data_IF_349795467736
#
_entry.id   IF_349795467736
#
_cell.length_a   1.000
_cell.length_b   1.000
_cell.length_c   1.000
_cell.angle_alpha   90.00
_cell.angle_beta   90.00
_cell.angle_gamma   90.00
#
_symmetry.space_group_name_H-M   'P 1'
#
loop_
_entity.id
_entity.type
_entity.pdbx_description
1 polymer ?
#
# COMPACT_ATOMS: atom_id res chain seq x y z
N UNK A 1 -18.16 29.97 35.10
CA UNK A 1 -17.46 28.60 34.28
C UNK A 1 -17.75 28.89 32.49
N UNK A 2 -17.03 30.02 32.41
CA UNK A 2 -17.08 29.74 30.86
C UNK A 2 -15.02 29.96 30.52
N UNK A 3 -14.06 29.68 31.68
CA UNK A 3 -12.99 29.90 31.41
C UNK A 3 -12.07 28.48 31.18
N UNK A 4 -12.83 27.24 31.68
CA UNK A 4 -12.20 26.01 31.44
C UNK A 4 -12.67 25.16 30.12
N UNK A 5 -13.61 25.81 29.17
CA UNK A 5 -14.10 25.13 28.64
C UNK A 5 -13.31 25.70 26.87
N UNK A 6 -13.06 27.09 26.87
CA UNK A 6 -11.94 27.83 25.78
C UNK A 6 -10.46 26.38 25.84
N UNK A 7 -10.09 26.66 26.96
CA UNK A 7 -8.99 25.32 26.94
C UNK A 7 -9.00 24.14 26.33
N UNK A 8 -10.18 23.58 26.50
CA UNK A 8 -10.97 22.00 25.80
C UNK A 8 -10.67 22.06 24.46
N UNK A 9 -11.43 22.71 23.74
CA UNK A 9 -11.70 23.24 22.31
C UNK A 9 -10.11 23.47 21.78
N UNK A 10 -9.24 24.05 22.50
CA UNK A 10 -7.94 24.66 21.78
C UNK A 10 -7.17 23.10 22.12
N UNK A 11 -7.16 22.11 22.86
CA UNK A 11 -6.64 21.11 23.19
C UNK A 11 -7.20 20.01 21.84
N UNK A 12 -8.13 19.73 21.55
CA UNK A 12 -9.31 19.23 20.84
C UNK A 12 -8.74 19.50 19.30
N UNK A 13 -8.67 20.98 19.32
CA UNK A 13 -8.21 21.19 18.05
C UNK A 13 -6.63 20.81 17.19
N UNK A 14 -5.53 20.49 18.37
CA UNK A 14 -4.47 20.38 17.96
C UNK A 14 -4.21 18.56 17.73
N UNK A 15 -5.37 17.79 18.16
CA UNK A 15 -5.51 16.52 18.10
C UNK A 15 -6.20 15.80 16.38
N UNK A 16 -6.65 16.72 15.66
CA UNK A 16 -7.44 16.49 14.47
C UNK A 16 -6.86 16.32 13.38
N UNK A 17 -5.27 17.45 13.33
CA UNK A 17 -4.28 18.30 12.06
C UNK A 17 -3.33 17.10 12.08
N UNK A 18 -3.79 15.71 11.48
CA UNK A 18 -2.44 14.82 10.93
C UNK A 18 -3.65 13.62 9.99
N UNK A 19 -4.25 14.20 8.95
CA UNK A 19 -4.62 13.02 7.94
C UNK A 19 -3.67 13.50 6.82
N UNK A 20 -2.76 13.42 7.24
CA UNK A 20 -1.62 13.50 5.56
C UNK A 20 -2.43 12.50 4.86
N UNK A 21 -3.07 12.94 3.66
CA UNK A 21 -3.50 12.25 2.55
C UNK A 21 -2.22 11.83 1.69
N UNK A 22 -1.71 11.03 1.63
CA UNK A 22 -0.71 10.46 1.14
C UNK A 22 -0.76 10.60 -0.60
N UNK A 23 -1.09 11.57 -1.15
CA UNK A 23 -1.16 11.47 -2.51
C UNK A 23 -0.69 10.36 -3.62
N UNK A 24 -1.19 9.23 -3.59
CA UNK A 24 -0.71 7.82 -4.04
C UNK A 24 0.22 8.14 -5.50
N UNK A 25 -0.67 9.20 -6.18
CA UNK A 25 0.84 9.42 -7.20
C UNK A 25 2.40 9.71 -7.40
N UNK A 26 2.13 10.11 -6.08
CA UNK A 26 4.02 10.14 -5.38
C UNK A 26 4.37 8.35 -5.70
N UNK A 27 3.70 7.62 -5.45
CA UNK A 27 4.14 6.20 -5.39
C UNK A 27 4.54 5.72 -7.11
N UNK A 28 3.66 5.98 -7.89
CA UNK A 28 4.29 5.93 -9.49
C UNK A 28 5.42 5.93 -9.63
N UNK A 29 6.51 4.95 -10.39
CA UNK A 29 7.95 5.19 -10.81
C UNK A 29 8.08 4.21 -11.94
N UNK A 30 9.35 4.57 -12.88
CA UNK A 30 9.09 3.76 -13.95
C UNK A 30 9.88 2.46 -13.48
N UNK A 31 9.47 1.16 -13.82
CA UNK A 31 10.24 -0.21 -13.10
C UNK A 31 10.75 -0.91 -14.41
N UNK A 32 12.15 -1.55 -14.56
CA UNK A 32 13.08 -1.97 -15.05
C UNK A 32 12.00 -3.51 -15.36
N UNK A 33 12.17 -3.73 -16.62
CA UNK A 33 11.23 -4.88 -17.27
C UNK A 33 12.51 -6.26 -17.02
N UNK A 34 13.21 -6.33 -16.12
CA UNK A 34 13.82 -7.79 -15.71
C UNK A 34 12.56 -8.52 -14.92
N UNK A 35 12.79 -9.67 -15.48
CA UNK A 35 11.81 -10.96 -14.43
C UNK A 35 12.67 -11.22 -12.91
N UNK A 36 12.17 -10.81 -11.79
CA UNK A 36 12.71 -11.49 -10.83
C UNK A 36 11.37 -11.28 -10.25
N UNK A 37 10.88 -12.87 -10.35
CA UNK A 37 9.71 -12.69 -9.36
C UNK A 37 9.83 -12.81 -7.71
N UNK A 38 8.88 -12.33 -7.01
CA UNK A 38 8.49 -12.11 -5.74
C UNK A 38 6.90 -13.18 -5.38
N UNK A 39 6.72 -13.62 -4.91
CA UNK A 39 5.60 -14.22 -4.00
C UNK A 39 5.22 -13.73 -2.75
N UNK A 40 4.01 -13.28 -2.49
CA UNK A 40 3.60 -12.81 -1.23
C UNK A 40 2.48 -12.64 -1.09
N UNK A 41 2.27 -12.61 0.17
CA UNK A 41 0.53 -12.61 0.51
C UNK A 41 0.03 -11.05 0.54
N UNK A 42 -0.71 -10.85 0.11
CA UNK A 42 -1.32 -9.48 0.23
C UNK A 42 -3.01 -9.43 0.27
N UNK A 43 -3.63 -8.52 0.97
CA UNK A 43 -4.85 -8.87 1.05
C UNK A 43 -5.96 -7.38 -0.27
N UNK A 44 -6.81 -8.15 -0.68
CA UNK A 44 -7.35 -7.96 -1.90
C UNK A 44 -9.41 -8.17 -1.28
N UNK A 45 -9.42 -6.69 -0.89
CA UNK A 45 -10.87 -6.74 -0.52
C UNK A 45 -11.16 -7.54 0.84
N UNK A 46 -10.40 -7.26 1.80
CA UNK A 46 -10.21 -8.01 3.12
C UNK A 46 -9.81 -9.48 2.71
N UNK A 47 -9.30 -10.19 1.94
CA UNK A 47 -9.20 -11.38 1.67
C UNK A 47 -7.54 -11.32 0.91
N UNK A 48 -7.24 -12.34 1.74
CA UNK A 48 -5.63 -12.64 1.33
C UNK A 48 -5.11 -13.58 -0.01
N UNK A 49 -4.43 -13.46 -0.69
CA UNK A 49 -4.44 -14.04 -1.64
C UNK A 49 -2.37 -14.15 -1.83
N UNK A 50 -2.51 -15.15 -2.26
CA UNK A 50 -0.84 -15.26 -2.62
C UNK A 50 -0.58 -14.71 -4.18
N UNK A 51 0.02 -13.44 -4.51
CA UNK A 51 0.22 -12.89 -5.65
C UNK A 51 1.84 -12.80 -6.03
N UNK A 52 2.16 -13.27 -7.19
CA UNK A 52 3.61 -13.41 -8.01
C UNK A 52 3.65 -11.65 -8.50
N UNK A 53 4.56 -10.82 -7.43
CA UNK A 53 5.19 -9.48 -8.08
C UNK A 53 6.42 -9.65 -9.48
N UNK A 54 6.20 -8.86 -10.77
CA UNK A 54 7.13 -9.37 -11.46
C UNK A 54 8.84 -9.16 -10.98
N UNK A 55 8.61 -7.59 -10.05
CA UNK A 55 10.11 -7.49 -9.54
C UNK A 55 9.99 -6.74 -8.45
N UNK A 56 10.84 -6.70 -7.12
CA UNK A 56 10.81 -5.56 -6.08
C UNK A 56 10.35 -4.30 -6.53
N UNK A 57 10.58 -3.58 -7.54
CA UNK A 57 10.09 -2.19 -8.13
C UNK A 57 8.39 -2.42 -8.03
N UNK A 58 7.54 -3.08 -8.95
CA UNK A 58 6.53 -3.19 -8.30
C UNK A 58 5.46 -3.37 -7.56
N UNK A 59 6.36 -4.35 -6.36
CA UNK A 59 5.99 -4.43 -5.22
C UNK A 59 5.78 -3.32 -4.57
N UNK A 60 7.51 -2.79 -4.79
CA UNK A 60 7.36 -1.41 -3.81
C UNK A 60 6.46 -0.36 -4.23
N UNK A 61 5.86 -0.08 -5.22
CA UNK A 61 4.75 0.74 -5.73
C UNK A 61 3.34 0.02 -5.01
N UNK A 62 3.30 -1.06 -5.20
CA UNK A 62 1.82 -1.74 -4.55
C UNK A 62 2.13 -1.29 -3.29
N UNK A 63 3.10 -1.69 -2.59
CA UNK A 63 2.98 -1.09 -0.98
C UNK A 63 2.70 0.56 -0.66
N UNK A 64 3.50 0.91 -1.75
CA UNK A 64 3.47 2.36 -1.11
C UNK A 64 1.97 3.17 -1.65
N UNK A 65 1.17 1.91 -2.71
CA UNK A 65 -0.03 2.34 -2.69
C UNK A 65 -1.14 2.42 -2.10
N UNK A 66 -0.62 1.22 -0.92
CA UNK A 66 -1.74 0.44 0.00
C UNK A 66 -1.12 0.99 1.58
N UNK A 67 0.07 1.88 1.59
CA UNK A 67 0.40 2.08 2.89
C UNK A 67 1.13 0.85 3.65
N UNK A 68 1.34 0.40 3.23
CA UNK A 68 2.14 -1.08 3.73
C UNK A 68 3.34 -1.23 4.05
N UNK A 69 3.90 -1.28 5.21
CA UNK A 69 5.18 -0.95 5.58
C UNK A 69 6.20 -2.28 4.92
N UNK A 70 5.49 -3.72 5.34
CA UNK A 70 6.40 -4.56 5.45
C UNK A 70 5.05 -6.20 4.42
N UNK A 71 5.96 -6.64 3.98
CA UNK A 71 5.35 -7.79 3.46
C UNK A 71 6.11 -9.37 3.68
N UNK A 72 5.78 -9.94 3.68
CA UNK A 72 6.49 -11.47 3.96
C UNK A 72 6.87 -11.60 2.09
N UNK A 73 8.06 -11.74 1.81
CA UNK A 73 8.66 -12.06 0.53
C UNK A 73 9.28 -13.43 0.43
N UNK A 74 8.85 -14.51 -0.21
CA UNK A 74 9.59 -15.62 -1.19
C UNK A 74 9.69 -15.08 -2.37
N UNK A 75 11.57 -15.37 -2.55
CA UNK A 75 11.82 -15.62 -4.06
C UNK A 75 10.61 -16.38 -5.04
N UNK A 76 11.05 -15.79 -6.35
CA UNK A 76 9.95 -17.12 -7.35
C UNK A 76 8.21 -16.70 -7.13
N UNK A 77 7.86 -17.60 -8.08
CA UNK A 77 6.14 -17.25 -8.62
C UNK A 77 5.12 -18.05 -7.30
N UNK A 78 4.45 -17.34 -7.32
CA UNK A 78 3.29 -18.69 -6.22
C UNK A 78 2.73 -19.53 -7.07
N UNK A 79 2.55 -20.53 -6.21
CA UNK A 79 2.18 -21.57 -6.40
C UNK A 79 0.35 -21.55 -7.49
N UNK A 80 -0.02 -20.22 -7.41
CA UNK A 80 -1.75 -20.10 -7.91
C UNK A 80 -1.63 -18.64 -8.55
N UNK A 81 -2.40 -18.21 -10.18
CA UNK A 81 -2.70 -17.48 -10.08
C UNK A 81 -4.53 -17.26 -10.64
N UNK A 82 -4.35 -16.39 -9.23
CA UNK A 82 -5.98 -15.47 -9.09
C UNK A 82 -5.80 -14.63 -9.81
N UNK A 83 -7.10 -14.38 -10.62
CA UNK A 83 -7.03 -13.14 -11.26
C UNK A 83 -7.38 -11.91 -11.01
N UNK A 84 -7.62 -11.92 -9.64
CA UNK A 84 -7.91 -10.60 -9.23
C UNK A 84 -6.26 -9.87 -8.92
N UNK A 85 -4.81 -10.68 -8.36
CA UNK A 85 -3.65 -10.82 -8.78
C UNK A 85 -3.07 -9.74 -10.38
N UNK A 86 -4.14 -10.76 -11.24
CA UNK A 86 -3.25 -9.81 -12.28
C UNK A 86 -4.08 -8.44 -13.08
N UNK A 87 -5.18 -7.96 -12.32
CA UNK A 87 -5.47 -6.56 -12.26
C UNK A 87 -4.43 -5.94 -11.59
N UNK A 88 -4.19 -6.35 -10.63
CA UNK A 88 -2.96 -5.31 -9.70
C UNK A 88 -2.29 -5.12 -10.42
N UNK A 89 -1.25 -5.95 -11.06
CA UNK A 89 0.00 -5.93 -11.43
C UNK A 89 0.22 -5.23 -12.60
N UNK A 90 -1.15 -5.41 -13.61
CA UNK A 90 -1.56 -4.97 -15.05
C UNK A 90 -2.09 -3.39 -14.93
N UNK A 91 -2.51 -2.84 -13.22
CA UNK A 91 -2.84 -1.27 -12.80
C UNK A 91 -1.61 -0.94 -12.24
N UNK A 92 -0.70 -1.37 -11.75
CA UNK A 92 0.28 -0.39 -10.83
C UNK A 92 0.98 0.23 -11.49
N UNK A 93 1.20 0.53 -12.37
CA UNK A 93 1.74 1.68 -13.01
C UNK A 93 0.96 2.86 -13.50
N UNK A 94 -0.25 2.39 -13.67
CA UNK A 94 -1.20 3.73 -13.97
C UNK A 94 -1.73 4.43 -12.80
#
# INVERSE_FOLDING_TARGET
MHSATSCIILLFGLVFCVMGENDKSNCVKPCPRNFAPICTNIQIDGKPFECTFPNDCYLDIYKCKNDIKELEQKPGTCGGYPPECADIVLNIEN
#
